data_IF_294223242440
#
_entry.id   IF_294223242440
#
_cell.length_a   1.000
_cell.length_b   1.000
_cell.length_c   1.000
_cell.angle_alpha   90.00
_cell.angle_beta   90.00
_cell.angle_gamma   90.00
#
_symmetry.space_group_name_H-M   'P 1'
#
loop_
_entity.id
_entity.type
_entity.pdbx_description
1 polymer ?
#
# COMPACT_ATOMS: atom_id res chain seq x y z
N UNK A 1 -22.64 16.33 -0.35
CA UNK A 1 -21.43 15.69 -0.39
C UNK A 1 -21.36 14.87 0.35
N UNK A 2 -21.00 13.60 0.00
CA UNK A 2 -20.26 12.30 0.76
C UNK A 2 -19.32 12.58 1.72
N UNK A 3 -19.61 12.60 2.58
CA UNK A 3 -18.08 12.19 3.99
C UNK A 3 -17.64 10.76 3.59
N UNK A 4 -16.49 10.83 2.69
CA UNK A 4 -15.63 9.75 2.85
C UNK A 4 -15.01 9.95 4.20
N UNK A 5 -15.32 9.25 5.26
CA UNK A 5 -14.46 8.86 6.51
C UNK A 5 -13.16 7.76 5.90
N UNK A 6 -11.90 7.99 5.91
CA UNK A 6 -11.31 7.19 5.69
C UNK A 6 -10.38 7.10 7.13
N UNK A 7 -10.99 5.89 7.33
CA UNK A 7 -9.95 5.10 8.68
C UNK A 7 -8.65 4.30 8.37
N UNK A 8 -7.21 4.89 8.28
CA UNK A 8 -6.05 4.11 8.53
C UNK A 8 -5.84 3.20 9.32
N UNK A 9 -6.18 2.08 9.46
CA UNK A 9 -5.60 1.17 10.53
C UNK A 9 -4.69 0.60 10.47
N UNK A 10 -3.24 1.30 11.58
CA UNK A 10 -1.69 0.70 11.36
C UNK A 10 -1.91 -0.24 12.52
N UNK A 11 -0.96 -1.15 12.23
CA UNK A 11 -1.00 -2.15 13.11
C UNK A 11 0.74 -2.85 13.15
N UNK A 12 0.83 -2.64 14.49
CA UNK A 12 2.19 -3.21 14.38
C UNK A 12 2.58 -4.12 15.65
N UNK A 13 3.45 -5.10 15.42
CA UNK A 13 3.80 -6.09 16.85
C UNK A 13 5.21 -5.83 17.13
N UNK A 14 5.40 -5.77 18.56
CA UNK A 14 6.44 -5.47 18.79
C UNK A 14 7.36 -7.32 19.00
N UNK A 15 8.29 -8.06 18.63
CA UNK A 15 8.92 -8.77 18.53
C UNK A 15 9.76 -8.70 17.61
N UNK A 16 11.41 -8.45 17.43
CA UNK A 16 11.58 -8.95 16.00
C UNK A 16 11.75 -7.44 15.26
N UNK A 17 12.71 -6.25 15.18
CA UNK A 17 13.13 -5.05 14.88
C UNK A 17 12.63 -5.05 13.15
N UNK A 18 12.75 -6.34 12.66
CA UNK A 18 12.85 -6.03 10.85
C UNK A 18 11.88 -5.86 10.09
N UNK A 19 10.84 -6.19 10.42
CA UNK A 19 9.23 -6.05 9.59
C UNK A 19 8.89 -4.71 9.39
N UNK A 20 9.42 -3.96 10.10
CA UNK A 20 8.62 -3.10 10.75
C UNK A 20 8.43 -1.68 9.68
N UNK A 21 9.54 -1.21 8.83
CA UNK A 21 10.33 -0.25 8.11
C UNK A 21 9.26 -0.11 6.88
N UNK A 22 8.41 -1.57 6.46
CA UNK A 22 8.31 -1.66 5.09
C UNK A 22 6.76 -0.55 5.38
N UNK A 23 6.04 -0.51 5.89
CA UNK A 23 4.69 0.08 6.08
C UNK A 23 4.55 1.38 6.91
N UNK A 24 5.35 2.20 7.09
CA UNK A 24 5.30 3.00 8.09
C UNK A 24 5.08 4.19 6.94
N UNK A 25 5.44 4.24 5.57
CA UNK A 25 5.58 5.06 4.71
C UNK A 25 4.78 5.28 3.94
N UNK A 26 3.85 4.19 3.60
CA UNK A 26 2.42 4.45 2.96
C UNK A 26 1.47 5.28 3.75
N UNK A 27 1.20 5.14 5.67
CA UNK A 27 0.26 5.81 5.79
C UNK A 27 0.56 7.43 6.13
N UNK A 28 1.94 8.07 6.40
CA UNK A 28 2.29 9.29 6.37
C UNK A 28 1.96 9.37 4.50
N UNK A 29 2.26 8.83 3.82
CA UNK A 29 1.96 8.98 2.81
C UNK A 29 0.40 9.05 1.78
N UNK A 30 -0.27 8.41 2.41
CA UNK A 30 -1.59 8.47 2.31
C UNK A 30 -2.61 9.65 3.24
N UNK A 31 -1.47 10.40 3.97
CA UNK A 31 -2.00 11.50 4.79
C UNK A 31 -1.45 12.45 4.17
N UNK A 32 -0.48 12.72 3.39
CA UNK A 32 0.09 13.29 3.18
C UNK A 32 -1.05 13.80 1.37
N UNK A 33 -0.80 12.44 1.21
CA UNK A 33 -1.72 12.70 -0.38
C UNK A 33 -2.95 13.86 -0.31
N UNK A 34 -4.02 13.07 0.62
CA UNK A 34 -5.32 13.73 1.45
C UNK A 34 -4.85 14.92 1.31
N UNK A 35 -3.99 15.63 2.04
CA UNK A 35 -4.07 16.89 2.02
C UNK A 35 -3.62 17.67 1.34
N UNK A 36 -2.45 17.19 0.40
CA UNK A 36 -1.92 17.58 -0.96
C UNK A 36 -3.08 17.98 -2.13
N UNK A 37 -4.28 16.87 -1.98
CA UNK A 37 -5.37 16.93 -3.20
C UNK A 37 -6.04 18.05 -2.85
N UNK A 38 -6.36 18.24 -1.34
CA UNK A 38 -7.35 18.77 -0.58
C UNK A 38 -9.04 18.18 -0.82
N UNK A 39 -8.54 16.44 -0.75
CA UNK A 39 -9.55 15.83 -0.72
C UNK A 39 -10.65 15.89 0.09
N UNK A 40 -11.80 15.50 -0.34
CA UNK A 40 -13.13 16.04 1.22
C UNK A 40 -12.67 14.58 1.62
N UNK A 41 -11.69 13.93 2.37
CA UNK A 41 -11.75 12.75 3.18
C UNK A 41 -11.45 13.79 4.25
N UNK A 42 -12.02 12.82 5.24
CA UNK A 42 -11.56 13.01 6.93
C UNK A 42 -11.14 11.90 7.56
N UNK A 43 -9.72 11.93 7.89
CA UNK A 43 -8.76 10.82 8.52
C UNK A 43 -9.09 10.84 10.07
N UNK A 44 -10.32 10.02 11.05
CA UNK A 44 -11.19 10.18 11.99
C UNK A 44 -10.22 9.24 12.85
N UNK A 45 -9.21 8.27 12.85
CA UNK A 45 -8.50 7.46 13.84
C UNK A 45 -7.18 6.69 12.80
N UNK A 46 -6.05 6.52 13.80
CA UNK A 46 -4.96 5.61 13.10
C UNK A 46 -4.99 4.41 14.13
N UNK A 47 -4.59 3.35 14.01
CA UNK A 47 -4.49 2.18 14.97
C UNK A 47 -2.79 2.02 14.52
N UNK A 48 -2.23 2.03 15.45
CA UNK A 48 -0.81 1.81 15.53
C UNK A 48 -0.03 1.60 17.02
N UNK A 49 0.90 0.62 17.18
CA UNK A 49 0.99 -0.13 18.45
C UNK A 49 2.37 1.08 18.92
N UNK A 50 3.24 1.76 17.83
CA UNK A 50 3.73 2.29 18.09
C UNK A 50 3.79 3.97 18.87
N UNK A 51 4.95 4.04 19.15
CA UNK A 51 4.92 5.89 20.43
C UNK A 51 4.39 6.57 19.83
N UNK A 52 3.26 7.30 20.32
CA UNK A 52 2.44 8.56 19.59
C UNK A 52 3.33 9.63 19.28
N UNK A 53 4.62 9.87 20.55
CA UNK A 53 5.78 10.40 20.13
C UNK A 53 6.54 10.34 18.64
N UNK A 54 6.57 9.48 18.80
CA UNK A 54 7.65 8.59 17.82
C UNK A 54 6.44 9.11 16.15
N UNK A 55 5.27 8.27 16.21
CA UNK A 55 4.27 8.92 15.40
C UNK A 55 4.07 10.49 14.78
N UNK A 56 4.17 11.14 15.51
CA UNK A 56 3.69 12.93 15.05
C UNK A 56 5.34 13.03 14.65
N UNK A 57 6.42 12.68 15.23
CA UNK A 57 7.55 13.11 14.45
C UNK A 57 7.86 12.43 13.09
N UNK A 58 7.64 11.28 12.91
CA UNK A 58 7.71 10.53 11.34
C UNK A 58 6.52 11.03 10.63
N UNK A 59 5.21 11.46 11.03
CA UNK A 59 4.46 12.36 10.10
C UNK A 59 5.04 13.29 9.90
N UNK A 60 5.81 13.97 10.64
CA UNK A 60 6.25 15.76 10.46
C UNK A 60 6.89 15.79 9.73
N UNK A 61 7.83 14.92 10.05
CA UNK A 61 9.59 14.30 9.03
C UNK A 61 9.39 12.96 8.35
N UNK A 62 9.87 13.30 6.91
CA UNK A 62 9.96 12.28 6.46
C UNK A 62 11.01 12.38 4.89
N UNK A 63 12.10 11.34 5.18
CA UNK A 63 13.22 11.73 4.28
C UNK A 63 13.19 11.56 2.93
N UNK A 64 12.39 11.22 2.23
CA UNK A 64 12.15 11.75 1.15
C UNK A 64 10.96 12.60 0.99
N UNK A 65 9.88 12.77 0.95
CA UNK A 65 9.17 13.89 1.00
C UNK A 65 8.86 15.15 1.63
N UNK A 66 10.27 15.59 2.66
CA UNK A 66 10.56 16.52 3.40
C UNK A 66 9.39 16.65 4.52
N UNK A 67 9.73 17.98 4.96
CA UNK A 67 8.93 18.31 6.15
C UNK A 67 7.54 18.85 5.87
N UNK A 68 6.46 18.69 6.65
CA UNK A 68 5.26 18.84 6.26
C UNK A 68 5.13 20.11 7.41
N UNK A 69 4.19 20.96 6.19
CA UNK A 69 3.91 22.59 6.78
C UNK A 69 3.48 22.61 8.05
N UNK A 70 2.52 21.72 8.23
CA UNK A 70 1.44 21.48 9.34
C UNK A 70 2.00 21.88 10.75
N UNK A 71 1.34 22.09 12.04
CA UNK A 71 1.83 22.17 13.50
C UNK A 71 1.27 20.63 13.59
N UNK A 72 2.26 20.19 14.32
CA UNK A 72 2.39 18.66 14.47
C UNK A 72 2.96 18.35 15.99
N UNK A 73 1.88 17.85 16.67
CA UNK A 73 2.15 17.46 17.97
C UNK A 73 1.71 16.16 18.51
N UNK A 74 2.21 15.38 19.62
CA UNK A 74 1.64 14.55 20.26
C UNK A 74 0.87 15.20 21.47
N UNK A 75 -0.05 14.37 21.75
CA UNK A 75 -1.13 14.28 22.76
C UNK A 75 -1.76 13.14 23.17
N UNK A 76 -2.44 13.25 24.69
CA UNK A 76 -2.42 12.24 25.32
C UNK A 76 -2.99 10.94 24.43
N UNK A 77 -4.08 11.28 23.86
CA UNK A 77 -4.85 9.96 23.33
C UNK A 77 -4.69 9.99 21.58
N UNK A 78 -3.53 10.87 20.59
CA UNK A 78 -2.96 10.88 19.54
C UNK A 78 -2.28 12.10 19.18
N UNK A 79 -2.41 12.62 18.07
CA UNK A 79 -1.66 13.64 17.58
C UNK A 79 -2.53 14.76 16.96
N UNK A 80 -2.24 15.75 17.10
CA UNK A 80 -2.88 17.15 16.88
C UNK A 80 -2.39 17.49 15.47
N UNK A 81 -2.99 18.09 14.98
CA UNK A 81 -2.75 18.58 13.56
C UNK A 81 -3.17 19.81 13.22
N UNK A 82 -2.79 20.90 13.40
CA UNK A 82 -2.77 21.65 13.21
C UNK A 82 -4.14 22.24 14.09
N UNK A 83 -4.15 21.59 15.10
CA UNK A 83 -4.85 22.17 16.22
C UNK A 83 -6.44 20.69 16.52
N UNK A 84 -6.44 20.03 15.15
CA UNK A 84 -7.37 18.93 14.78
C UNK A 84 -6.58 18.10 15.84
N UNK A 85 -7.30 17.17 16.60
CA UNK A 85 -6.73 15.31 16.92
C UNK A 85 -7.14 14.43 15.97
N UNK A 86 -5.92 13.88 15.45
CA UNK A 86 -6.16 12.62 14.81
C UNK A 86 -6.02 11.61 15.83
N UNK A 87 -6.42 10.86 16.74
CA UNK A 87 -7.16 9.80 17.34
C UNK A 87 -6.24 8.75 17.16
N UNK A 88 -5.35 8.11 17.96
CA UNK A 88 -4.35 6.92 17.90
C UNK A 88 -4.92 5.69 18.92
N UNK A 89 -5.31 4.81 18.43
CA UNK A 89 -5.74 3.63 18.91
C UNK A 89 -4.53 2.62 18.61
N UNK A 90 -4.85 1.33 19.92
CA UNK A 90 -3.50 0.54 20.30
C UNK A 90 -4.16 -0.32 20.06
N UNK A 91 -4.88 -1.19 19.35
CA UNK A 91 -5.41 -2.56 19.02
C UNK A 91 -4.27 -3.35 18.60
N UNK A 92 -4.20 -4.67 19.16
CA UNK A 92 -3.34 -5.46 18.23
C UNK A 92 -4.71 -6.47 17.11
N UNK A 93 -5.72 -6.99 17.54
CA UNK A 93 -6.55 -7.91 16.71
C UNK A 93 -7.66 -6.36 15.88
N UNK A 94 -7.54 -6.23 14.93
CA UNK A 94 -8.67 -5.74 13.97
C UNK A 94 -10.20 -5.41 14.67
N UNK A 95 -10.27 -6.77 15.23
CA UNK A 95 -11.61 -6.97 15.59
C UNK A 95 -12.05 -6.12 16.88
N UNK A 96 -11.62 -5.50 17.65
CA UNK A 96 -11.60 -5.05 18.91
C UNK A 96 -11.11 -2.95 18.59
N UNK A 97 -11.29 -2.80 17.08
CA UNK A 97 -11.30 -1.32 16.96
C UNK A 97 -12.99 -1.01 16.74
N UNK A 98 -13.26 0.18 17.25
CA UNK A 98 -14.52 0.66 17.69
C UNK A 98 -14.32 1.38 16.01
N UNK A 99 -14.70 0.58 15.44
CA UNK A 99 -14.68 1.41 13.60
C UNK A 99 -16.63 1.77 13.80
N UNK A 100 -17.36 0.71 13.69
CA UNK A 100 -18.83 1.25 14.02
C UNK A 100 -19.03 2.56 14.61
N UNK A 101 -18.71 3.11 15.80
CA UNK A 101 -18.95 3.58 16.63
C UNK A 101 -18.12 4.86 16.47
N UNK A 102 -17.28 5.12 15.52
CA UNK A 102 -16.54 5.87 15.05
C UNK A 102 -16.62 6.94 13.46
N UNK A 103 -18.17 5.52 13.42
CA UNK A 103 -18.81 6.29 11.96
C UNK A 103 -17.78 5.78 10.91
N UNK A 104 -17.08 4.80 10.67
CA UNK A 104 -15.91 4.54 9.80
C UNK A 104 -16.86 4.15 8.43
N UNK A 105 -16.49 5.25 7.10
CA UNK A 105 -16.92 4.68 5.91
C UNK A 105 -16.12 3.31 5.27
N UNK A 106 -14.51 3.49 5.19
CA UNK A 106 -13.49 2.82 4.94
C UNK A 106 -12.30 2.50 5.90
N UNK A 107 -12.02 1.73 5.77
CA UNK A 107 -10.32 1.06 6.21
C UNK A 107 -9.44 1.03 5.24
N UNK A 108 -8.15 1.90 5.35
CA UNK A 108 -6.91 1.34 4.71
C UNK A 108 -6.43 0.67 5.41
N UNK A 109 -6.05 -0.49 5.13
CA UNK A 109 -5.56 -1.55 5.69
C UNK A 109 -4.12 -1.85 4.95
N UNK A 110 -2.54 -1.06 5.46
CA UNK A 110 -1.59 -0.90 5.57
C UNK A 110 -0.21 -1.11 6.62
N UNK A 111 -1.09 -2.11 7.11
CA UNK A 111 0.43 -3.28 7.95
C UNK A 111 0.97 -4.09 7.26
N UNK A 112 0.64 -4.83 6.04
CA UNK A 112 1.17 -6.05 5.54
C UNK A 112 0.93 -7.12 6.53
N UNK A 113 0.29 -7.02 7.28
CA UNK A 113 0.02 -8.20 8.04
C UNK A 113 -1.15 -9.06 7.80
N UNK A 114 -2.11 -8.04 7.42
CA UNK A 114 -3.65 -8.62 6.38
C UNK A 114 -3.78 -8.49 5.71
N UNK A 115 -2.74 -9.44 5.02
CA UNK A 115 -3.12 -8.73 3.15
C UNK A 115 -3.59 -10.13 2.55
N UNK A 116 -4.53 -10.74 3.22
CA UNK A 116 -5.13 -11.65 2.77
C UNK A 116 -6.72 -11.40 3.16
N UNK A 117 -7.90 -11.81 2.54
CA UNK A 117 -8.87 -11.50 2.49
C UNK A 117 -9.31 -11.96 3.68
N UNK A 118 -9.33 -13.27 4.47
CA UNK A 118 -10.39 -13.57 5.13
C UNK A 118 -9.61 -12.37 6.67
N UNK A 119 -8.05 -12.44 6.74
CA UNK A 119 -7.43 -11.14 8.19
C UNK A 119 -8.23 -10.04 7.78
N UNK A 120 -8.10 -9.86 6.56
CA UNK A 120 -8.75 -8.30 6.17
C UNK A 120 -10.34 -8.07 7.03
N UNK A 121 -10.50 -9.24 6.63
CA UNK A 121 -12.69 -8.95 6.77
C UNK A 121 -12.34 -9.00 8.46
N UNK A 122 -11.47 -8.90 9.26
CA UNK A 122 -11.62 -8.42 10.79
C UNK A 122 -12.17 -7.15 11.03
N UNK A 123 -11.55 -6.63 9.98
CA UNK A 123 -12.27 -4.66 10.09
C UNK A 123 -13.69 -4.92 9.87
N UNK A 124 -14.24 -5.62 9.25
CA UNK A 124 -15.55 -6.01 8.47
C UNK A 124 -16.53 -6.16 9.81
N UNK A 125 -16.02 -7.47 10.96
CA UNK A 125 -16.33 -7.81 12.34
C UNK A 125 -16.50 -6.39 13.22
N UNK A 126 -15.58 -5.23 12.72
CA UNK A 126 -15.31 -4.73 13.88
C UNK A 126 -15.98 -3.29 13.64
N UNK A 127 -16.67 -3.28 12.05
CA UNK A 127 -18.36 -2.63 11.66
C UNK A 127 -17.78 -1.64 10.69
N UNK A 128 -16.19 -1.83 10.00
CA UNK A 128 -16.08 -1.01 8.84
C UNK A 128 -16.74 -1.29 7.53
N UNK A 129 -17.49 -0.75 7.06
CA UNK A 129 -18.57 -1.28 5.69
C UNK A 129 -17.27 -1.87 4.80
N UNK A 130 -16.44 -1.11 4.29
CA UNK A 130 -15.11 -1.39 3.40
C UNK A 130 -13.94 -1.79 4.04
N UNK A 131 -13.12 -2.44 3.20
CA UNK A 131 -11.41 -2.55 3.48
C UNK A 131 -10.82 -2.58 2.12
N UNK A 132 -10.12 -1.21 2.13
CA UNK A 132 -9.19 -1.84 1.32
C UNK A 132 -7.56 -1.52 1.55
N UNK A 133 -7.10 -3.00 1.14
CA UNK A 133 -5.51 -3.56 1.20
C UNK A 133 -4.86 -2.48 0.37
N UNK A 134 -4.06 -1.82 0.54
CA UNK A 134 -3.00 -0.81 0.34
C UNK A 134 -2.10 -2.18 -0.40
N UNK A 135 -1.55 -3.27 -0.56
CA UNK A 135 -1.13 -4.00 -1.02
C UNK A 135 -1.86 -5.20 -1.73
N UNK A 136 -1.00 -5.97 -2.20
CA UNK A 136 -1.58 -7.22 -3.72
C UNK A 136 -2.45 -8.30 -2.12
N UNK A 137 -3.64 -9.03 -2.57
CA UNK A 137 -4.59 -9.73 -1.54
C UNK A 137 -4.79 -10.55 -2.31
N UNK A 138 -4.75 -11.37 -1.39
CA UNK A 138 -5.44 -12.80 -1.79
C UNK A 138 -6.53 -12.95 -1.15
N UNK A 139 -7.33 -13.67 -2.28
CA UNK A 139 -9.25 -14.03 -2.27
C UNK A 139 -9.73 -12.45 -2.04
N UNK A 140 -9.16 -11.61 -2.20
CA UNK A 140 -9.87 -10.06 -2.45
C UNK A 140 -11.19 -10.33 -2.92
N UNK A 141 -12.21 -9.76 -2.52
CA UNK A 141 -13.23 -9.24 -3.66
C UNK A 141 -12.88 -8.87 -5.15
N UNK A 142 -11.96 -7.90 -4.95
CA UNK A 142 -11.59 -7.32 -6.42
C UNK A 142 -10.13 -6.80 -6.03
N UNK A 143 -9.50 -6.92 -7.25
CA UNK A 143 -8.24 -5.70 -7.27
C UNK A 143 -8.67 -4.73 -8.00
N UNK A 144 -8.14 -3.91 -8.04
CA UNK A 144 -8.27 -2.42 -8.63
C UNK A 144 -7.33 -1.72 -8.56
N UNK A 145 -6.60 -1.08 -10.17
CA UNK A 145 -5.98 0.09 -10.67
C UNK A 145 -6.62 1.09 -10.90
N UNK A 146 -6.44 2.49 -10.40
CA UNK A 146 -7.08 3.67 -10.83
C UNK A 146 -6.87 3.88 -11.98
N UNK A 147 -7.98 4.33 -12.83
CA UNK A 147 -7.57 4.31 -13.90
C UNK A 147 -7.99 3.59 -15.41
N UNK A 148 -8.18 2.08 -14.88
CA UNK A 148 -8.01 1.11 -15.34
C UNK A 148 -9.71 0.43 -15.34
N UNK A 149 -9.78 0.11 -13.88
CA UNK A 149 -10.64 -0.72 -13.65
C UNK A 149 -11.81 -0.47 -12.54
N UNK A 150 -10.98 0.71 -12.23
CA UNK A 150 -11.86 1.54 -10.60
C UNK A 150 -12.96 1.94 -10.92
N UNK A 151 -13.72 2.22 -12.18
CA UNK A 151 -15.02 2.30 -12.54
C UNK A 151 -16.06 1.02 -11.92
N UNK A 152 -15.61 -0.49 -11.68
CA UNK A 152 -15.99 -1.58 -11.67
C UNK A 152 -16.65 -1.87 -10.41
N UNK A 153 -16.30 -0.90 -9.72
CA UNK A 153 -16.35 -0.87 -7.97
C UNK A 153 -18.00 -1.09 -7.90
N UNK A 154 -18.54 -2.25 -7.43
CA UNK A 154 -19.71 -2.14 -6.61
C UNK A 154 -19.87 -2.34 -4.92
N UNK A 155 -20.08 -1.24 -4.35
CA UNK A 155 -20.16 -1.13 -2.98
C UNK A 155 -20.65 -2.79 -2.16
N UNK A 156 -21.93 -3.01 -3.23
CA UNK A 156 -22.79 -4.28 -2.89
C UNK A 156 -21.57 -5.25 -2.76
N UNK A 157 -20.87 -6.18 -3.22
CA UNK A 157 -20.23 -6.97 -3.65
C UNK A 157 -18.46 -6.94 -3.28
N UNK A 158 -18.21 -5.66 -3.24
CA UNK A 158 -16.58 -5.40 -3.13
C UNK A 158 -16.55 -4.96 -1.76
N UNK A 159 -16.02 -5.58 -0.33
CA UNK A 159 -16.05 -5.68 0.73
C UNK A 159 -14.72 -5.34 1.14
N UNK A 160 -13.65 -6.37 0.83
CA UNK A 160 -12.10 -6.25 1.15
C UNK A 160 -11.68 -6.13 -0.54
N UNK A 161 -11.16 -4.99 -1.10
CA UNK A 161 -10.52 -4.90 -2.12
C UNK A 161 -9.09 -4.82 -1.77
N UNK A 162 -8.08 -5.19 -3.10
CA UNK A 162 -7.28 -4.94 -3.01
C UNK A 162 -6.45 -3.60 -3.97
N UNK A 163 -5.82 -2.80 -3.83
CA UNK A 163 -5.09 -1.69 -4.52
C UNK A 163 -3.79 -2.26 -4.92
N UNK A 164 -3.58 -3.70 -5.41
CA UNK A 164 -2.77 -4.18 -5.74
C UNK A 164 -0.92 -3.38 -5.19
N UNK A 165 -0.02 -3.76 -6.30
CA UNK A 165 1.50 -3.28 -6.02
C UNK A 165 1.65 -2.12 -6.70
N UNK A 166 2.66 -1.08 -5.97
CA UNK A 166 3.02 -0.17 -6.26
C UNK A 166 3.73 -0.65 -8.16
N UNK A 167 4.35 -1.92 -8.47
CA UNK A 167 4.82 -1.91 -10.12
C UNK A 167 3.24 -2.12 -10.50
N UNK A 168 2.01 -3.37 -10.31
CA UNK A 168 0.87 -3.45 -10.90
C UNK A 168 0.69 -2.03 -11.26
N UNK A 169 0.66 -1.07 -9.99
CA UNK A 169 0.03 0.44 -10.35
C UNK A 169 0.20 0.88 -11.60
N UNK A 170 1.99 0.73 -11.57
CA UNK A 170 2.85 1.66 -13.29
C UNK A 170 2.37 0.45 -14.24
N UNK A 171 2.56 -0.66 -14.58
CA UNK A 171 2.59 -1.59 -15.38
C UNK A 171 0.79 -1.52 -15.92
N UNK A 172 0.02 -2.05 -15.20
CA UNK A 172 -1.23 -2.38 -15.75
C UNK A 172 -1.54 -1.01 -16.82
N UNK A 173 -1.82 0.06 -16.66
CA UNK A 173 -2.18 1.06 -17.40
C UNK A 173 -1.09 1.26 -18.73
N UNK A 174 -0.02 1.02 -18.89
CA UNK A 174 0.97 1.27 -20.05
C UNK A 174 0.20 -0.38 -20.73
N UNK A 175 0.47 -1.45 -19.95
CA UNK A 175 -0.26 -2.45 -20.78
C UNK A 175 -1.50 -2.11 -21.94
N UNK A 176 -3.04 -1.70 -20.22
CA UNK A 176 -4.30 -1.16 -21.59
C UNK A 176 -3.42 -0.53 -22.35
N UNK A 177 -3.27 0.50 -22.50
CA UNK A 177 -2.86 1.53 -23.91
C UNK A 177 -2.04 1.22 -24.96
N UNK A 178 -1.48 -0.09 -24.76
CA UNK A 178 -0.66 -0.78 -25.73
C UNK A 178 -1.55 -1.94 -25.72
N UNK A 179 -2.36 -2.78 -25.47
CA UNK A 179 -3.47 -3.35 -25.79
C UNK A 179 -4.14 -2.87 -26.80
N UNK A 180 -4.91 -1.30 -26.05
CA UNK A 180 -5.96 -1.23 -26.81
C UNK A 180 -5.81 -0.46 -28.23
N UNK A 181 -4.31 -0.46 -28.24
CA UNK A 181 -4.04 0.70 -29.17
C UNK A 181 -3.75 -0.46 -30.75
N UNK A 182 -2.72 -1.83 -30.28
CA UNK A 182 -2.10 -2.49 -30.97
C UNK A 182 -2.46 -4.43 -30.55
N UNK A 183 -3.26 -4.43 -29.52
CA UNK A 183 -3.35 -5.70 -29.02
C UNK A 183 -1.88 -6.45 -28.84
N UNK A 184 -2.27 -6.59 -27.67
CA UNK A 184 -0.51 -7.36 -26.80
C UNK A 184 -0.86 -8.82 -26.98
N UNK A 185 -0.19 -9.99 -27.20
CA UNK A 185 -0.12 -11.08 -27.88
C UNK A 185 0.80 -11.70 -26.57
N UNK A 186 1.94 -11.33 -25.88
CA UNK A 186 2.87 -11.65 -25.56
C UNK A 186 3.80 -10.51 -24.87
N UNK A 187 4.64 -10.41 -23.44
CA UNK A 187 5.46 -9.69 -22.90
C UNK A 187 5.81 -9.91 -22.27
N UNK A 188 6.90 -9.38 -21.86
CA UNK A 188 8.14 -9.38 -20.53
C UNK A 188 8.59 -8.11 -19.90
N UNK A 189 8.26 -8.04 -18.51
CA UNK A 189 8.61 -7.19 -17.91
C UNK A 189 9.99 -6.82 -16.98
N UNK A 190 10.59 -6.04 -17.35
CA UNK A 190 11.51 -5.62 -15.84
C UNK A 190 11.36 -4.28 -14.95
N UNK A 191 11.28 -4.47 -13.58
CA UNK A 191 11.14 -3.25 -12.98
C UNK A 191 12.48 -3.25 -12.02
N UNK A 192 13.24 -1.93 -12.46
CA UNK A 192 14.32 -1.23 -11.83
C UNK A 192 13.58 -1.04 -10.61
N UNK A 193 13.83 -1.22 -9.28
CA UNK A 193 13.13 -0.89 -8.21
C UNK A 193 13.93 -1.01 -7.18
N UNK A 194 13.59 0.61 -6.49
CA UNK A 194 14.08 1.17 -5.46
C UNK A 194 14.16 0.32 -4.17
N UNK A 195 14.86 0.46 -3.04
CA UNK A 195 15.11 -0.55 -2.49
C UNK A 195 13.63 -0.40 -1.28
N UNK A 196 13.32 -1.04 -0.73
CA UNK A 196 12.68 -1.31 0.30
C UNK A 196 12.23 -2.03 1.71
N UNK A 197 11.79 -1.98 2.65
CA UNK A 197 12.20 -2.40 4.04
C UNK A 197 11.97 -3.74 4.21
N UNK A 198 11.98 -4.67 3.19
CA UNK A 198 12.09 -5.75 2.96
C UNK A 198 13.74 -6.40 2.61
N UNK A 199 14.20 -5.51 2.06
CA UNK A 199 15.84 -6.05 2.43
C UNK A 199 16.29 -5.60 3.62
N UNK A 200 17.71 -5.84 3.68
CA UNK A 200 18.39 -5.37 5.09
C UNK A 200 19.05 -4.25 4.74
N UNK A 201 19.60 -3.54 5.96
CA UNK A 201 19.92 -2.25 5.48
C UNK A 201 21.61 -2.56 5.24
N UNK A 202 22.13 -3.40 6.22
CA UNK A 202 23.61 -4.59 6.50
C UNK A 202 22.85 -6.09 6.11
N UNK A 203 23.92 -6.43 5.99
CA UNK A 203 24.15 -8.39 5.85
C UNK A 203 23.09 -8.59 6.91
N UNK A 204 22.40 -9.37 6.69
CA UNK A 204 21.39 -9.53 7.74
C UNK A 204 20.30 -11.01 6.96
N UNK A 205 19.47 -11.76 8.15
CA UNK A 205 18.98 -12.82 7.64
C UNK A 205 17.44 -12.55 6.94
N UNK A 206 17.75 -13.41 5.67
CA UNK A 206 15.73 -13.00 5.05
C UNK A 206 15.97 -14.93 4.21
N UNK A 207 14.44 -15.04 3.55
CA UNK A 207 14.29 -15.95 2.97
C UNK A 207 14.43 -16.39 1.85
N UNK A 208 14.96 -15.04 0.75
CA UNK A 208 15.64 -14.98 -0.30
C UNK A 208 17.27 -14.59 0.20
N UNK A 209 18.07 -15.14 -0.06
CA UNK A 209 19.06 -14.74 -0.11
C UNK A 209 20.18 -13.85 -0.42
N UNK A 210 19.76 -13.90 -1.62
CA UNK A 210 20.02 -12.35 -2.29
C UNK A 210 19.79 -10.52 -1.94
N UNK A 211 18.28 -11.11 -1.18
CA UNK A 211 17.81 -9.94 -0.10
C UNK A 211 18.53 -9.78 1.24
N UNK A 212 19.12 -11.06 1.70
CA UNK A 212 19.78 -10.53 2.67
C UNK A 212 21.47 -9.58 2.73
N UNK A 213 21.55 -9.50 1.53
CA UNK A 213 22.12 -7.84 1.77
C UNK A 213 22.09 -6.89 1.81
N UNK A 214 23.16 -5.38 2.03
CA UNK A 214 22.71 -4.57 1.86
C UNK A 214 22.36 -4.08 1.43
N UNK A 215 20.76 -3.69 1.13
CA UNK A 215 20.24 -2.79 0.20
C UNK A 215 20.69 -1.69 -0.53
N UNK A 216 21.37 -0.98 0.23
CA UNK A 216 22.05 0.66 -0.05
C UNK A 216 23.35 0.50 -1.54
N UNK A 217 23.63 -0.84 -1.36
CA UNK A 217 25.13 -0.96 -2.15
C UNK A 217 25.14 -1.64 -2.86
N UNK A 218 23.93 -2.64 -3.10
CA UNK A 218 23.58 -3.78 -4.00
C UNK A 218 22.96 -3.72 -5.13
N UNK A 219 22.97 -3.91 -6.44
CA UNK A 219 22.15 -4.20 -7.30
C UNK A 219 21.48 -5.51 -7.32
N UNK A 220 19.84 -6.14 -6.78
CA UNK A 220 19.52 -7.59 -6.27
C UNK A 220 18.47 -7.74 -7.10
N UNK A 221 18.84 -8.90 -7.67
CA UNK A 221 17.96 -9.29 -8.64
C UNK A 221 17.20 -10.03 -7.83
N UNK A 222 15.38 -10.42 -8.10
CA UNK A 222 14.67 -10.56 -7.62
C UNK A 222 13.50 -11.16 -8.25
N UNK A 223 12.64 -11.96 -7.64
CA UNK A 223 11.01 -12.39 -8.19
C UNK A 223 10.22 -11.41 -8.19
N UNK A 224 8.95 -10.93 -9.20
CA UNK A 224 7.95 -10.13 -9.02
C UNK A 224 6.97 -10.67 -9.30
N UNK A 225 6.24 -11.02 -8.90
CA UNK A 225 4.35 -11.13 -9.13
C UNK A 225 3.59 -10.16 -9.65
N UNK A 226 3.71 -9.13 -9.96
CA UNK A 226 3.49 -8.08 -10.60
C UNK A 226 2.79 -7.80 -12.64
N UNK A 227 3.47 -8.80 -13.07
CA UNK A 227 3.24 -9.13 -14.32
C UNK A 227 1.86 -9.97 -14.50
N UNK A 228 2.15 -10.92 -13.33
CA UNK A 228 1.21 -12.12 -13.60
C UNK A 228 0.11 -11.58 -13.00
N UNK A 229 0.12 -10.50 -12.10
CA UNK A 229 -1.08 -9.96 -11.20
C UNK A 229 -1.95 -8.93 -12.21
N UNK A 230 -1.32 -8.51 -13.42
CA UNK A 230 -2.25 -7.88 -14.37
C UNK A 230 -3.40 -8.90 -14.79
N UNK A 231 -3.22 -9.80 -14.97
CA UNK A 231 -4.96 -10.37 -15.32
C UNK A 231 -5.63 -10.54 -13.92
N UNK A 232 -5.71 -10.29 -12.97
CA UNK A 232 -6.55 -9.56 -12.00
C UNK A 232 -7.29 -8.54 -12.27
N UNK A 233 -6.56 -7.68 -12.88
CA UNK A 233 -7.29 -6.22 -13.63
C UNK A 233 -7.83 -6.44 -15.00
N UNK A 234 -6.90 -7.02 -16.15
CA UNK A 234 -6.98 -7.01 -17.11
C UNK A 234 -6.92 -8.46 -17.56
N UNK A 235 -8.68 -9.12 -17.41
CA UNK A 235 -8.12 -10.41 -17.63
C UNK A 235 -7.91 -11.32 -18.63
N UNK A 236 -8.04 -10.23 -20.03
CA UNK A 236 -7.56 -10.83 -21.53
C UNK A 236 -5.97 -10.94 -21.49
N UNK A 237 -5.34 -10.46 -20.58
CA UNK A 237 -4.10 -10.43 -20.55
C UNK A 237 -3.31 -12.15 -19.49
N UNK A 238 -4.56 -12.77 -19.09
CA UNK A 238 -3.99 -14.16 -18.27
C UNK A 238 -3.03 -14.71 -19.25
N UNK A 239 -1.99 -15.34 -18.83
CA UNK A 239 -0.63 -16.29 -19.56
C UNK A 239 0.37 -15.62 -20.28
N UNK A 240 -0.03 -14.22 -20.81
CA UNK A 240 0.45 -13.81 -21.67
C UNK A 240 1.75 -12.38 -21.13
N UNK A 241 1.80 -12.21 -19.87
CA UNK A 241 2.66 -11.44 -19.04
C UNK A 241 3.32 -12.28 -18.39
N UNK A 242 4.71 -12.01 -18.13
CA UNK A 242 5.94 -12.65 -17.10
C UNK A 242 6.27 -11.57 -17.09
N UNK A 243 7.49 -11.83 -15.69
CA UNK A 243 8.86 -10.49 -15.70
C UNK A 243 9.65 -10.95 -14.37
N UNK A 244 10.94 -10.11 -13.88
CA UNK A 244 11.72 -10.10 -13.08
C UNK A 244 11.82 -8.91 -12.70
N UNK A 245 12.58 -8.72 -11.55
CA UNK A 245 12.95 -7.31 -10.47
C UNK A 245 14.19 -7.20 -10.51
N UNK A 246 14.73 -6.09 -10.18
CA UNK A 246 16.06 -5.32 -10.03
C UNK A 246 15.79 -4.82 -9.01
N UNK A 247 16.26 -4.92 -7.69
CA UNK A 247 16.17 -3.86 -6.35
C UNK A 247 17.61 -2.79 -6.35
N UNK A 248 18.02 -1.57 -6.45
CA UNK A 248 18.62 -0.83 -6.74
C UNK A 248 18.85 -0.10 -5.80
N UNK A 249 20.27 0.75 -5.28
CA UNK A 249 20.43 1.49 -4.32
C UNK A 249 20.04 3.17 -4.29
N UNK A 250 18.94 2.81 -4.84
CA UNK A 250 18.25 4.44 -4.42
C UNK A 250 16.77 4.23 -3.76
N UNK A 251 16.40 5.45 -2.54
CA UNK A 251 15.47 4.89 -1.83
C UNK A 251 14.06 5.34 -2.23
N UNK A 252 13.77 5.94 -3.32
CA UNK A 252 12.57 5.84 -3.97
C UNK A 252 12.60 6.24 -5.65
N UNK A 253 11.42 5.66 -5.83
CA UNK A 253 10.90 5.39 -7.17
C UNK A 253 11.33 4.29 -7.79
N UNK A 254 10.67 3.85 -9.23
CA UNK A 254 10.96 2.69 -9.82
C UNK A 254 10.38 2.78 -11.38
N UNK A 255 12.15 2.19 -12.45
CA UNK A 255 11.61 2.31 -13.67
C UNK A 255 10.88 0.68 -13.89
N UNK A 256 9.68 0.75 -14.72
CA UNK A 256 9.60 -0.47 -15.45
C UNK A 256 9.78 0.10 -17.09
N UNK A 257 10.55 -1.13 -17.34
CA UNK A 257 10.89 -1.63 -18.91
C UNK A 257 9.92 -2.60 -19.01
N UNK A 258 9.35 -2.69 -20.88
CA UNK A 258 8.12 -3.28 -21.42
C UNK A 258 8.45 -4.13 -22.37
N UNK A 259 8.99 -5.45 -23.03
CA UNK A 259 9.29 -5.66 -24.02
C UNK A 259 7.90 -6.64 -25.16
N UNK A 260 7.18 -5.79 -25.41
CA UNK A 260 5.64 -7.02 -25.34
C UNK A 260 5.50 -6.92 -27.61
N UNK A 261 5.30 -8.48 -27.88
CA UNK A 261 4.94 -8.71 -29.28
C UNK A 261 3.71 -8.48 -29.17
N UNK A 262 3.27 -7.28 -30.20
CA UNK A 262 2.15 -7.01 -30.70
C UNK A 262 1.38 -7.12 -31.89
N UNK A 263 0.27 -7.23 -31.62
CA UNK A 263 -0.70 -7.81 -33.20
C UNK A 263 -0.59 -7.59 -35.10
N UNK A 264 -0.21 -6.05 -34.56
CA UNK A 264 -0.39 -5.03 -35.43
C UNK A 264 0.33 -3.30 -35.32
#
# INVERSE_FOLDING_TARGET
ASRLVANVCLYGKHSNSRRYQRFRSYRSYFFRAVQAANAPIEIVAVNDLGNIKTMAHLLKYDSVLGILPNDIKPVDDGISIDGKVLKVLQHRDPKDLPWASLGVDVVIESTGFFTDRDKAAAHLEAGAPIVIVSAPSAGADATFVYGVNHQDFDRSKHKVVSNASCTTNCFVPMVKVLDDAFGVEKGLMTTIHAYTGDQQLVDGPHSDLRRARGAAINITPTGTGAARATSLVLEAMKGKLDGTSLRVPVPTGSITDFVAVLKS
#
